data_IF_441847348293
#
_entry.id   IF_441847348293
#
_cell.length_a   1.000
_cell.length_b   1.000
_cell.length_c   1.000
_cell.angle_alpha   90.00
_cell.angle_beta   90.00
_cell.angle_gamma   90.00
#
_symmetry.space_group_name_H-M   'P 1'
#
loop_
_entity.id
_entity.type
_entity.pdbx_description
1 polymer ?
#
# COMPACT_ATOMS: atom_id res chain seq x y z
N UNK A 1 -42.00 14.10 -29.23
CA UNK A 1 -41.69 12.61 -28.90
C UNK A 1 -40.53 11.94 -29.50
N UNK A 2 -39.98 12.39 -30.42
CA UNK A 2 -38.03 11.78 -30.32
C UNK A 2 -37.30 11.65 -29.05
N UNK A 3 -37.25 12.68 -27.98
CA UNK A 3 -36.77 12.63 -26.63
C UNK A 3 -37.27 11.23 -26.00
N UNK A 4 -38.43 10.87 -25.86
CA UNK A 4 -38.58 10.04 -25.53
C UNK A 4 -38.14 8.65 -26.31
N UNK A 5 -38.02 8.61 -27.35
CA UNK A 5 -38.28 7.15 -27.94
C UNK A 5 -35.84 7.08 -27.84
N UNK A 6 -35.07 8.08 -27.57
CA UNK A 6 -34.19 8.20 -27.11
C UNK A 6 -33.97 7.26 -25.51
N UNK A 7 -34.36 8.16 -24.62
CA UNK A 7 -34.39 7.78 -23.20
C UNK A 7 -34.88 6.15 -22.81
N UNK A 8 -35.82 5.85 -23.95
CA UNK A 8 -36.97 4.72 -23.75
C UNK A 8 -35.73 3.36 -24.59
N UNK A 9 -34.95 3.56 -25.54
CA UNK A 9 -34.13 2.50 -25.93
C UNK A 9 -32.65 2.51 -25.36
N UNK A 10 -32.31 3.59 -24.56
CA UNK A 10 -31.01 3.36 -23.62
C UNK A 10 -31.06 2.82 -22.49
N UNK A 11 -32.04 3.72 -21.76
CA UNK A 11 -32.26 3.20 -19.89
C UNK A 11 -33.21 2.67 -19.45
N UNK A 12 -34.12 1.92 -20.60
CA UNK A 12 -35.05 0.98 -20.34
C UNK A 12 -35.75 1.32 -19.19
N UNK A 13 -36.73 2.66 -18.52
CA UNK A 13 -36.73 2.27 -17.73
C UNK A 13 -38.93 2.90 -18.03
N UNK A 14 -39.62 1.57 -17.81
CA UNK A 14 -41.33 1.53 -17.96
C UNK A 14 -41.93 2.01 -16.21
N UNK A 15 -42.67 2.60 -17.06
CA UNK A 15 -44.26 3.12 -16.31
C UNK A 15 -44.35 4.64 -16.01
N UNK A 16 -45.02 5.31 -17.12
CA UNK A 16 -45.57 6.33 -17.66
C UNK A 16 -47.11 6.44 -16.90
N UNK A 17 -48.06 7.07 -15.78
CA UNK A 17 -48.67 7.09 -15.61
C UNK A 17 -49.33 8.47 -16.16
N UNK A 18 -50.52 8.65 -17.26
CA UNK A 18 -50.62 9.56 -17.97
C UNK A 18 -52.37 9.99 -17.26
N UNK A 19 -52.59 11.23 -16.37
CA UNK A 19 -53.73 11.93 -16.09
C UNK A 19 -53.64 12.71 -17.01
N UNK A 20 -54.45 13.45 -17.58
CA UNK A 20 -55.16 14.28 -18.44
C UNK A 20 -55.88 15.32 -17.90
N UNK A 21 -55.69 16.74 -16.84
CA UNK A 21 -56.62 17.51 -16.71
C UNK A 21 -55.73 18.98 -16.56
N UNK A 22 -55.80 19.61 -18.04
CA UNK A 22 -55.35 21.18 -17.93
C UNK A 22 -54.05 21.27 -18.74
N UNK A 23 -53.69 22.40 -19.22
CA UNK A 23 -52.54 22.72 -20.34
C UNK A 23 -51.44 21.86 -19.61
N UNK A 24 -50.39 20.98 -19.50
CA UNK A 24 -49.04 20.35 -18.75
C UNK A 24 -49.07 19.64 -18.87
N UNK A 25 -48.30 18.67 -18.86
CA UNK A 25 -47.71 17.44 -18.43
C UNK A 25 -46.68 17.26 -17.07
N UNK A 26 -47.80 16.89 -16.07
CA UNK A 26 -46.90 16.35 -15.22
C UNK A 26 -46.54 15.27 -14.93
N UNK A 27 -44.50 15.19 -14.92
CA UNK A 27 -43.84 14.36 -14.46
C UNK A 27 -43.40 13.79 -12.96
N UNK A 28 -44.03 12.87 -12.30
CA UNK A 28 -43.24 12.55 -10.82
C UNK A 28 -41.97 11.76 -11.23
N UNK A 29 -41.01 12.22 -10.56
CA UNK A 29 -39.61 11.24 -10.49
C UNK A 29 -39.74 11.01 -9.28
N UNK A 30 -39.19 9.62 -9.04
CA UNK A 30 -38.96 9.38 -7.74
C UNK A 30 -37.16 9.58 -7.24
N UNK A 31 -36.73 10.31 -6.18
CA UNK A 31 -35.34 10.67 -6.22
C UNK A 31 -34.33 11.11 -7.00
N UNK A 32 -34.40 12.10 -8.39
CA UNK A 32 -33.30 12.53 -8.97
C UNK A 32 -33.77 14.73 -8.52
N UNK A 33 -32.83 15.13 -8.30
CA UNK A 33 -32.58 16.30 -8.70
C UNK A 33 -31.99 16.61 -9.81
N UNK A 34 -33.18 17.45 -10.46
CA UNK A 34 -32.59 18.16 -11.35
C UNK A 34 -32.46 20.03 -11.38
N UNK A 35 -31.34 20.44 -12.28
CA UNK A 35 -31.04 22.38 -12.45
C UNK A 35 -31.42 22.13 -13.58
N UNK A 36 -32.99 22.94 -13.99
CA UNK A 36 -33.52 23.42 -15.17
C UNK A 36 -32.59 24.54 -15.50
N UNK A 37 -31.64 24.11 -16.46
CA UNK A 37 -30.83 25.50 -16.78
C UNK A 37 -31.78 26.18 -17.97
N UNK A 38 -32.61 27.42 -18.24
CA UNK A 38 -33.23 27.43 -19.05
C UNK A 38 -32.26 28.52 -20.03
N UNK A 39 -31.61 27.57 -21.15
CA UNK A 39 -31.98 28.89 -22.70
C UNK A 39 -31.50 27.65 -23.93
N UNK A 40 -31.27 26.69 -24.04
CA UNK A 40 -31.10 25.48 -24.68
C UNK A 40 -31.59 24.06 -24.88
N UNK A 41 -32.32 23.89 -23.79
CA UNK A 41 -33.33 22.39 -24.01
C UNK A 41 -32.82 21.27 -23.97
N UNK A 42 -31.47 21.31 -23.44
CA UNK A 42 -30.96 20.23 -22.71
C UNK A 42 -30.73 19.76 -21.52
N UNK A 43 -32.10 18.53 -20.84
CA UNK A 43 -32.10 18.41 -19.84
C UNK A 43 -30.70 17.86 -18.82
N UNK A 44 -29.44 17.94 -18.33
CA UNK A 44 -28.08 17.81 -17.94
C UNK A 44 -28.82 16.79 -16.67
N UNK A 45 -29.06 15.12 -16.66
CA UNK A 45 -28.96 14.24 -15.73
C UNK A 45 -27.60 14.48 -14.90
N UNK A 46 -27.72 15.55 -14.13
CA UNK A 46 -27.18 15.31 -13.21
C UNK A 46 -26.99 14.04 -11.87
N UNK A 47 -26.05 12.77 -12.61
CA UNK A 47 -26.44 11.96 -11.23
C UNK A 47 -25.75 12.12 -9.90
N UNK A 48 -26.22 10.96 -9.37
CA UNK A 48 -25.73 12.49 -8.01
C UNK A 48 -24.04 11.78 -7.68
N UNK A 49 -23.67 12.78 -7.22
CA UNK A 49 -22.03 12.74 -6.90
C UNK A 49 -22.05 12.20 -5.77
N UNK A 50 -20.86 10.26 -6.19
CA UNK A 50 -20.84 9.66 -5.16
C UNK A 50 -19.26 9.37 -4.18
N UNK A 51 -18.93 9.57 -3.33
CA UNK A 51 -17.68 8.29 -3.36
C UNK A 51 -17.15 7.85 -3.98
N UNK A 52 -17.93 6.89 -4.96
CA UNK A 52 -17.13 6.04 -6.50
C UNK A 52 -16.74 7.55 -7.52
N UNK A 53 -17.81 8.19 -7.24
CA UNK A 53 -17.32 9.51 -8.57
C UNK A 53 -15.93 10.16 -7.97
N UNK A 54 -16.28 10.85 -6.81
CA UNK A 54 -14.82 11.56 -6.66
C UNK A 54 -13.67 10.76 -6.57
N UNK A 55 -13.86 9.18 -6.42
CA UNK A 55 -12.69 8.50 -6.35
C UNK A 55 -12.00 8.37 -7.58
N UNK A 56 -13.15 7.87 -8.19
CA UNK A 56 -12.80 7.51 -9.90
C UNK A 56 -12.26 8.72 -10.53
N UNK A 57 -12.64 10.15 -10.31
CA UNK A 57 -12.12 11.38 -10.68
C UNK A 57 -10.47 11.88 -10.32
N UNK A 58 -10.61 11.12 -9.36
CA UNK A 58 -8.96 11.09 -8.89
C UNK A 58 -7.94 9.97 -9.19
N UNK A 59 -8.81 9.42 -10.38
CA UNK A 59 -8.01 7.78 -10.89
C UNK A 59 -7.99 6.83 -10.55
N UNK A 60 -8.63 6.44 -9.43
CA UNK A 60 -8.50 5.60 -8.51
C UNK A 60 -9.75 4.82 -9.07
N UNK A 61 -9.11 3.30 -9.22
CA UNK A 61 -9.74 2.33 -9.58
C UNK A 61 -10.11 1.51 -8.38
N UNK A 62 -11.86 2.12 -8.58
CA UNK A 62 -12.69 1.61 -7.06
C UNK A 62 -13.17 -0.11 -6.98
N UNK A 63 -13.52 -0.60 -6.27
CA UNK A 63 -13.85 -1.92 -5.85
C UNK A 63 -15.23 -2.05 -6.30
N UNK A 64 -15.66 -3.07 -7.43
CA UNK A 64 -16.92 -3.39 -8.12
C UNK A 64 -17.42 -5.15 -7.41
N UNK A 65 -18.63 -5.25 -7.66
CA UNK A 65 -18.51 -6.61 -7.80
C UNK A 65 -17.83 -7.84 -8.72
N UNK A 66 -17.37 -7.06 -9.52
CA UNK A 66 -16.00 -7.89 -10.48
C UNK A 66 -14.31 -8.32 -10.38
N UNK A 67 -14.12 -6.92 -8.73
CA UNK A 67 -13.00 -7.01 -8.56
C UNK A 67 -12.54 -8.79 -7.99
N UNK A 68 -11.28 -9.18 -8.28
CA UNK A 68 -11.00 -10.48 -8.37
C UNK A 68 -10.91 -10.75 -6.66
N UNK A 69 -11.08 -11.74 -6.15
CA UNK A 69 -10.82 -12.45 -4.69
C UNK A 69 -9.54 -12.09 -4.07
N UNK A 70 -8.87 -12.46 -5.00
CA UNK A 70 -6.90 -11.94 -4.67
C UNK A 70 -6.88 -10.44 -4.70
N UNK A 71 -7.54 -9.40 -5.31
CA UNK A 71 -7.12 -8.38 -5.03
C UNK A 71 -7.85 -7.83 -3.84
N UNK A 72 -8.98 -8.13 -3.70
CA UNK A 72 -9.98 -7.89 -2.50
C UNK A 72 -9.06 -8.70 -1.14
N UNK A 73 -8.20 -9.56 -1.13
CA UNK A 73 -7.80 -9.96 -0.16
C UNK A 73 -6.31 -9.27 -0.24
N UNK A 74 -5.91 -8.42 -1.12
CA UNK A 74 -4.71 -7.73 -1.01
C UNK A 74 -5.12 -6.54 -0.50
N UNK A 75 -6.27 -5.95 -0.60
CA UNK A 75 -6.72 -5.25 0.03
C UNK A 75 -7.15 -4.87 1.10
N UNK A 76 -7.46 -6.16 1.80
CA UNK A 76 -7.87 -6.06 3.35
C UNK A 76 -6.50 -6.41 4.17
N UNK A 77 -5.34 -6.62 3.50
CA UNK A 77 -3.98 -6.95 4.04
C UNK A 77 -3.16 -5.69 3.77
N UNK A 78 -3.65 -4.70 2.98
CA UNK A 78 -2.57 -3.59 2.60
C UNK A 78 -1.91 -3.03 3.99
N UNK A 79 -1.97 -3.06 5.03
CA UNK A 79 -1.44 -2.19 5.85
C UNK A 79 -0.43 -3.24 6.53
N UNK A 80 0.68 -2.64 6.95
CA UNK A 80 2.05 -3.51 6.76
C UNK A 80 2.37 -3.20 8.23
N UNK A 81 2.48 -4.64 8.90
CA UNK A 81 2.33 -4.75 10.35
C UNK A 81 3.39 -6.14 10.93
N UNK A 82 4.78 -5.10 10.52
CA UNK A 82 5.61 -6.45 10.64
C UNK A 82 5.72 -6.91 12.01
N UNK A 83 5.26 -6.37 13.42
CA UNK A 83 4.78 -6.86 14.48
C UNK A 83 3.55 -7.58 15.05
N UNK A 84 2.96 -7.74 13.89
CA UNK A 84 1.75 -8.84 14.73
C UNK A 84 2.00 -9.97 14.85
N UNK A 85 2.70 -10.56 15.86
CA UNK A 85 2.94 -11.98 15.99
C UNK A 85 1.79 -12.98 16.66
N UNK A 86 0.24 -12.55 16.80
CA UNK A 86 -0.43 -12.98 17.11
C UNK A 86 -1.96 -12.69 16.50
N UNK A 87 -2.87 -13.39 16.14
CA UNK A 87 -4.26 -13.31 15.06
C UNK A 87 -4.64 -11.73 15.80
N UNK A 88 -5.46 -11.07 15.26
CA UNK A 88 -6.31 -10.23 15.33
C UNK A 88 -7.84 -10.03 14.29
N UNK A 89 -8.41 -9.17 15.22
CA UNK A 89 -9.63 -8.45 14.05
C UNK A 89 -9.50 -7.33 13.71
N UNK A 90 -10.33 -6.77 12.59
CA UNK A 90 -11.19 -5.24 12.56
C UNK A 90 -12.27 -6.01 12.87
N UNK A 91 -12.79 -5.30 13.99
CA UNK A 91 -14.79 -4.72 14.39
C UNK A 91 -14.99 -4.83 13.25
N UNK A 92 -16.24 -4.38 13.39
CA UNK A 92 -17.70 -3.89 12.09
C UNK A 92 -17.57 -2.53 12.34
N UNK A 93 -17.04 -1.91 11.19
CA UNK A 93 -17.15 -0.35 10.87
C UNK A 93 -16.51 0.26 11.75
N UNK A 94 -15.14 -0.35 11.80
CA UNK A 94 -13.89 0.20 11.95
C UNK A 94 -12.77 0.60 10.89
N UNK A 95 -12.80 -0.69 10.33
CA UNK A 95 -12.18 -0.15 8.72
C UNK A 95 -12.87 1.66 8.25
N UNK A 96 -13.97 1.70 7.74
CA UNK A 96 -14.85 2.50 7.17
C UNK A 96 -16.10 2.00 7.29
N UNK A 97 -16.85 3.60 7.58
CA UNK A 97 -18.44 3.50 8.08
C UNK A 97 -19.34 1.95 7.25
N UNK A 98 -19.76 1.27 7.71
CA UNK A 98 -20.46 -0.37 7.51
C UNK A 98 -19.04 -1.26 6.90
N UNK A 99 -18.33 -1.37 7.17
CA UNK A 99 -17.28 -2.25 6.98
C UNK A 99 -17.34 -3.57 7.71
N UNK A 100 -17.19 -4.78 7.44
CA UNK A 100 -17.65 -6.35 8.06
C UNK A 100 -16.35 -6.37 8.79
N UNK A 101 -16.90 -7.03 9.65
CA UNK A 101 -15.40 -8.13 10.72
C UNK A 101 -14.48 -8.73 9.85
N UNK A 102 -13.46 -8.48 9.72
CA UNK A 102 -12.25 -9.46 9.31
C UNK A 102 -11.30 -9.86 10.55
N UNK A 103 -10.91 -11.19 10.12
CA UNK A 103 -9.92 -11.81 11.26
C UNK A 103 -9.06 -12.30 10.54
N UNK A 104 -7.27 -12.18 10.90
CA UNK A 104 -6.33 -12.73 10.73
C UNK A 104 -5.43 -13.67 11.76
N UNK A 105 -5.10 -14.53 10.70
CA UNK A 105 -4.31 -15.60 11.64
C UNK A 105 -2.80 -15.24 11.14
N UNK A 106 -2.40 -15.76 11.94
CA UNK A 106 -0.23 -15.83 11.83
C UNK A 106 0.11 -16.87 11.33
N UNK A 107 0.87 -17.24 10.96
CA UNK A 107 1.80 -18.46 10.14
C UNK A 107 3.34 -17.86 10.53
N UNK A 108 3.69 -19.29 10.78
CA UNK A 108 4.86 -19.36 11.47
C UNK A 108 6.19 -19.87 10.33
N UNK A 109 7.00 -19.57 9.61
CA UNK A 109 8.25 -19.80 9.15
C UNK A 109 9.00 -20.37 9.45
N UNK A 110 9.73 -21.19 9.19
CA UNK A 110 11.36 -21.68 9.69
C UNK A 110 12.36 -21.67 8.56
N UNK A 111 13.37 -21.31 8.82
CA UNK A 111 14.83 -21.68 8.40
C UNK A 111 15.02 -23.40 8.30
N UNK A 112 15.36 -23.60 6.94
CA UNK A 112 16.18 -25.03 7.23
C UNK A 112 16.78 -26.18 8.54
N UNK A 113 17.09 -25.33 9.19
CA UNK A 113 18.08 -25.85 10.52
C UNK A 113 16.95 -25.64 12.09
N UNK A 114 15.42 -25.13 11.50
CA UNK A 114 14.81 -24.83 12.67
C UNK A 114 14.98 -24.18 13.82
N UNK A 115 16.20 -23.53 14.04
CA UNK A 115 17.24 -23.18 15.08
C UNK A 115 16.09 -21.72 15.03
N UNK A 116 15.75 -21.09 14.20
CA UNK A 116 14.62 -19.41 13.94
C UNK A 116 13.67 -19.26 13.44
N UNK A 117 12.55 -19.08 13.97
CA UNK A 117 11.13 -18.45 13.28
C UNK A 117 10.98 -17.32 13.13
N UNK A 118 10.35 -17.06 12.33
CA UNK A 118 9.36 -15.84 11.73
C UNK A 118 8.02 -15.77 11.78
N UNK A 119 7.05 -15.64 12.77
CA UNK A 119 5.84 -15.72 12.60
C UNK A 119 5.34 -14.14 11.89
N UNK A 120 4.60 -14.36 10.65
CA UNK A 120 3.99 -13.29 9.57
C UNK A 120 2.63 -13.22 9.86
N UNK A 121 2.02 -12.57 9.28
CA UNK A 121 0.32 -12.28 9.50
C UNK A 121 -0.09 -13.35 7.75
N UNK A 122 -0.70 -13.94 8.02
CA UNK A 122 -1.50 -14.32 7.34
C UNK A 122 -2.60 -13.42 6.10
N UNK A 123 -2.84 -13.29 4.59
CA UNK A 123 -4.10 -12.95 4.48
C UNK A 123 -5.17 -13.93 4.94
N UNK A 124 -6.63 -12.36 5.34
CA UNK A 124 -7.93 -13.20 5.51
C UNK A 124 -8.01 -14.49 4.90
N UNK A 125 -8.83 -15.04 5.43
CA UNK A 125 -9.83 -16.22 4.42
C UNK A 125 -11.17 -15.54 3.65
N UNK A 126 -11.00 -16.23 2.36
CA UNK A 126 -11.87 -15.86 1.35
C UNK A 126 -13.12 -15.90 1.84
N UNK A 127 -13.88 -16.63 3.18
CA UNK A 127 -15.25 -16.43 2.96
C UNK A 127 -15.49 -14.70 3.37
N UNK A 128 -14.40 -13.97 4.04
CA UNK A 128 -14.64 -12.85 4.04
C UNK A 128 -15.02 -11.74 2.78
N UNK A 129 -14.59 -12.20 1.83
CA UNK A 129 -14.52 -11.53 0.39
C UNK A 129 -15.61 -11.04 -0.24
N UNK A 130 -16.62 -11.84 -0.22
CA UNK A 130 -17.75 -11.61 -0.89
C UNK A 130 -18.46 -9.97 -0.16
N UNK A 131 -18.49 -10.48 1.63
CA UNK A 131 -19.12 -9.36 2.88
C UNK A 131 -18.00 -8.29 2.69
N UNK A 132 -17.30 -8.19 2.17
CA UNK A 132 -16.27 -7.02 2.12
C UNK A 132 -16.35 -6.09 0.40
N UNK A 133 -16.76 -7.10 -0.33
CA UNK A 133 -16.65 -6.56 -1.88
C UNK A 133 -18.41 -5.80 -1.35
N UNK A 134 -19.28 -6.15 -0.98
CA UNK A 134 -20.64 -5.84 -0.50
C UNK A 134 -21.05 -4.53 -0.08
N UNK A 135 -19.59 -4.48 1.16
CA UNK A 135 -19.41 -3.76 2.08
C UNK A 135 -18.81 -1.99 1.20
N UNK A 136 -17.98 -2.83 0.47
CA UNK A 136 -17.32 -1.62 -0.42
C UNK A 136 -18.13 -0.41 -1.67
N UNK A 137 -19.26 -1.70 -2.11
CA UNK A 137 -19.82 -1.16 -3.20
C UNK A 137 -21.01 -0.62 -2.33
N UNK A 138 -21.60 -1.31 -0.96
CA UNK A 138 -22.18 -0.05 -0.58
C UNK A 138 -22.12 1.47 -0.23
N UNK A 139 -21.31 1.64 0.29
CA UNK A 139 -20.52 2.63 0.97
C UNK A 139 -19.80 3.67 -0.05
N UNK A 140 -19.18 2.97 -1.02
CA UNK A 140 -19.01 3.78 -2.38
C UNK A 140 -20.52 4.76 -3.32
N UNK A 141 -21.08 4.09 -3.05
CA UNK A 141 -22.28 4.31 -3.37
C UNK A 141 -23.61 5.29 -2.73
N UNK A 142 -22.77 5.64 -1.64
CA UNK A 142 -23.29 6.84 -0.73
C UNK A 142 -22.76 7.98 -1.61
N UNK A 143 -23.80 9.02 -1.17
CA UNK A 143 -23.34 10.66 -1.49
C UNK A 143 -22.74 11.23 -0.76
N UNK A 144 -21.45 12.15 -1.83
CA UNK A 144 -20.65 12.70 -1.28
C UNK A 144 -20.69 13.80 -0.97
N UNK A 145 -21.36 14.79 0.05
CA UNK A 145 -21.77 15.63 0.43
C UNK A 145 -20.62 16.35 0.96
N UNK A 146 -20.26 17.31 0.45
CA UNK A 146 -19.41 18.33 1.30
C UNK A 146 -19.49 19.67 1.74
N UNK A 147 -20.30 19.99 2.94
CA UNK A 147 -21.07 21.66 2.74
C UNK A 147 -19.92 22.45 3.80
N UNK A 148 -18.98 23.36 2.77
CA UNK A 148 -18.42 24.04 3.22
C UNK A 148 -18.24 24.66 4.36
N UNK A 149 -19.56 25.27 4.92
CA UNK A 149 -19.93 25.90 5.92
C UNK A 149 -19.81 25.13 7.05
N UNK A 150 -19.85 23.65 7.31
CA UNK A 150 -20.13 23.07 8.13
C UNK A 150 -19.31 21.87 8.17
N UNK A 151 -18.07 22.62 9.29
CA UNK A 151 -16.99 21.85 9.85
C UNK A 151 -16.85 20.53 10.07
N UNK A 152 -17.63 20.07 10.75
CA UNK A 152 -17.68 18.40 11.31
C UNK A 152 -18.14 17.78 10.12
N UNK A 153 -19.13 17.95 9.30
CA UNK A 153 -19.49 17.30 7.99
C UNK A 153 -18.72 17.35 7.22
N UNK A 154 -18.07 18.11 7.26
CA UNK A 154 -17.16 18.24 6.28
C UNK A 154 -15.86 16.98 6.63
N UNK A 155 -15.20 17.28 7.78
CA UNK A 155 -13.99 16.53 8.23
C UNK A 155 -14.81 15.30 8.29
N UNK A 156 -16.10 15.06 8.51
CA UNK A 156 -16.42 13.52 8.26
C UNK A 156 -16.24 13.06 6.82
N UNK A 157 -16.93 13.55 6.15
CA UNK A 157 -17.20 13.14 4.45
C UNK A 157 -15.45 13.13 4.24
N UNK A 158 -14.13 13.90 4.68
CA UNK A 158 -13.19 13.75 3.93
C UNK A 158 -12.57 12.41 4.46
N UNK A 159 -12.92 12.36 6.21
CA UNK A 159 -12.56 10.90 6.53
C UNK A 159 -12.53 9.88 6.10
N UNK A 160 -14.13 9.76 5.65
CA UNK A 160 -14.68 8.66 5.04
C UNK A 160 -14.09 8.51 3.57
N UNK A 161 -14.06 9.68 2.83
CA UNK A 161 -13.38 9.49 1.53
C UNK A 161 -12.12 8.93 1.69
N UNK A 162 -11.22 9.36 2.83
CA UNK A 162 -9.56 9.10 2.52
C UNK A 162 -9.63 7.15 3.33
N UNK A 163 -11.31 7.25 3.90
CA UNK A 163 -10.62 5.55 4.39
C UNK A 163 -11.09 4.50 3.44
N UNK A 164 -12.25 4.99 2.83
CA UNK A 164 -12.74 4.38 1.16
C UNK A 164 -12.10 4.56 0.11
N UNK A 165 -10.72 5.62 -0.33
CA UNK A 165 -9.55 5.69 -1.00
C UNK A 165 -8.74 4.27 -0.47
N UNK A 166 -8.33 3.93 1.32
CA UNK A 166 -7.43 3.13 1.18
C UNK A 166 -8.07 1.81 1.24
N UNK A 167 -9.36 1.50 1.30
CA UNK A 167 -9.97 -0.04 1.65
C UNK A 167 -11.31 -0.33 0.65
N UNK A 168 -11.56 0.60 -0.73
CA UNK A 168 -12.41 0.49 -1.87
C UNK A 168 -11.49 0.77 -2.61
N UNK A 169 -10.57 0.82 -2.98
CA UNK A 169 -10.14 0.87 -4.22
C UNK A 169 -8.69 -0.16 -4.47
N UNK A 170 -8.86 -0.23 -5.33
CA UNK A 170 -7.43 -1.46 -6.19
C UNK A 170 -6.30 -0.53 -6.03
N UNK A 171 -5.11 -1.35 -5.08
CA UNK A 171 -3.98 -0.52 -5.37
C UNK A 171 -2.89 -0.92 -5.81
N UNK A 172 -1.66 0.00 -6.50
CA UNK A 172 -0.63 -0.38 -7.12
C UNK A 172 0.28 -0.38 -5.32
N UNK A 173 1.67 -0.70 -5.65
CA UNK A 173 2.53 -0.81 -5.14
C UNK A 173 2.65 0.38 -4.53
N UNK A 174 3.02 1.62 -5.25
CA UNK A 174 2.47 3.28 -5.24
C UNK A 174 2.02 3.91 -4.01
N UNK A 175 0.81 3.16 -3.96
CA UNK A 175 -0.54 3.39 -3.17
C UNK A 175 -0.38 3.04 -1.92
N UNK A 176 0.03 1.91 -2.16
CA UNK A 176 0.42 1.57 -0.45
C UNK A 176 1.59 1.88 0.00
N UNK A 177 2.71 2.04 -0.48
CA UNK A 177 3.82 2.92 0.45
C UNK A 177 3.63 4.03 0.79
N UNK A 178 2.53 4.87 -0.34
CA UNK A 178 2.52 6.03 0.03
C UNK A 178 1.73 6.27 1.41
N UNK A 179 0.31 5.57 1.38
CA UNK A 179 -0.20 5.31 2.87
C UNK A 179 0.50 5.02 3.75
N UNK A 180 1.58 4.41 3.49
CA UNK A 180 2.84 4.01 4.72
C UNK A 180 3.86 5.34 4.80
N UNK A 181 3.36 6.50 4.52
CA UNK A 181 4.11 8.31 4.40
C UNK A 181 5.90 7.83 4.05
N UNK A 182 5.99 6.85 2.82
CA UNK A 182 7.32 6.68 2.49
C UNK A 182 6.87 8.17 0.87
N UNK A 183 7.99 8.59 1.11
CA UNK A 183 8.61 9.56 0.17
C UNK A 183 9.19 9.06 -1.16
N UNK A 184 8.35 8.47 -1.89
CA UNK A 184 8.82 7.92 -3.26
C UNK A 184 9.56 8.73 -4.49
N UNK A 185 10.59 8.29 -4.39
CA UNK A 185 11.28 8.22 -5.50
C UNK A 185 10.82 8.42 -6.92
N UNK A 186 10.27 9.35 -7.51
CA UNK A 186 9.37 9.55 -8.48
C UNK A 186 9.70 10.37 -9.42
N UNK A 187 10.48 10.62 -11.38
CA UNK A 187 9.81 11.53 -11.64
C UNK A 187 9.36 12.81 -11.58
N UNK A 188 7.64 12.18 -11.76
CA UNK A 188 6.81 12.83 -11.29
C UNK A 188 6.94 13.62 -10.02
N UNK A 189 7.59 13.70 -8.83
CA UNK A 189 7.65 13.91 -7.57
C UNK A 189 8.76 15.51 -7.42
N UNK A 190 7.80 16.77 -7.17
CA UNK A 190 8.64 17.62 -7.86
C UNK A 190 9.70 18.07 -6.17
N UNK A 191 11.12 18.37 -6.58
CA UNK A 191 12.14 18.08 -5.73
C UNK A 191 13.29 16.90 -5.44
N UNK A 192 12.83 15.86 -5.94
CA UNK A 192 13.72 14.73 -6.51
C UNK A 192 14.87 15.20 -7.21
N UNK A 193 15.78 14.98 -6.90
CA UNK A 193 17.43 15.27 -7.55
C UNK A 193 18.18 14.01 -7.76
N UNK A 194 18.99 13.64 -8.67
CA UNK A 194 19.87 12.27 -8.87
C UNK A 194 20.49 12.39 -7.67
N UNK A 195 21.24 13.21 -6.85
CA UNK A 195 21.49 12.96 -5.42
C UNK A 195 20.62 11.81 -4.45
N UNK A 196 19.65 12.05 -4.38
CA UNK A 196 18.67 11.75 -3.83
C UNK A 196 18.12 9.67 -4.01
N UNK A 197 18.66 9.19 -5.35
CA UNK A 197 18.76 8.50 -6.09
C UNK A 197 20.09 7.66 -5.67
N UNK A 198 21.61 8.32 -5.35
CA UNK A 198 22.92 8.38 -5.26
C UNK A 198 22.91 8.08 -3.62
N UNK A 199 21.98 8.67 -2.78
CA UNK A 199 21.64 8.47 -1.30
C UNK A 199 21.69 7.22 -1.36
N UNK A 200 20.14 6.48 -1.74
CA UNK A 200 19.63 5.36 -1.77
C UNK A 200 20.57 4.22 -2.36
N UNK A 201 21.15 4.38 -3.38
CA UNK A 201 21.80 3.86 -4.27
C UNK A 201 23.34 2.95 -3.43
N UNK A 202 24.10 4.13 -2.94
CA UNK A 202 24.87 4.29 -2.04
C UNK A 202 25.05 3.85 0.04
N UNK A 203 23.21 3.58 0.22
CA UNK A 203 23.22 3.19 1.46
C UNK A 203 23.78 1.80 2.11
N UNK A 204 24.41 1.03 1.64
CA UNK A 204 25.07 0.03 1.95
C UNK A 204 24.54 -1.30 1.12
N UNK A 205 23.50 -1.61 0.68
CA UNK A 205 22.67 -2.81 -0.17
C UNK A 205 23.88 -3.16 -1.37
N UNK A 206 24.37 -1.95 -1.95
CA UNK A 206 25.52 -2.38 -3.22
C UNK A 206 26.85 -2.62 -2.32
N UNK A 207 27.21 -2.07 -1.68
CA UNK A 207 28.76 -2.67 -0.71
C UNK A 207 28.86 -4.31 -0.40
N UNK A 208 30.12 -4.65 -0.54
CA UNK A 208 31.13 -5.54 0.85
C UNK A 208 31.11 -5.01 1.65
N UNK A 209 31.12 -5.84 3.46
CA UNK A 209 31.76 -5.05 4.47
C UNK A 209 32.31 -6.50 4.63
N UNK A 210 33.51 -6.84 4.79
CA UNK A 210 34.38 -8.39 5.40
C UNK A 210 34.00 -9.05 4.21
N UNK A 211 33.81 -10.36 4.56
CA UNK A 211 33.09 -11.74 2.87
C UNK A 211 31.73 -11.56 3.32
N UNK A 212 31.00 -10.15 3.91
CA UNK A 212 29.55 -9.97 3.48
C UNK A 212 29.11 -9.74 2.18
N UNK A 213 29.11 -10.13 0.75
CA UNK A 213 28.11 -9.01 -0.08
C UNK A 213 26.80 -8.68 0.10
N UNK A 214 25.79 -7.85 0.20
CA UNK A 214 25.23 -6.91 0.31
C UNK A 214 24.08 -7.37 -0.52
N UNK A 215 24.84 -7.45 -1.95
CA UNK A 215 24.16 -7.08 -2.84
C UNK A 215 23.63 -8.38 -3.65
N UNK A 216 23.95 -9.47 -2.85
CA UNK A 216 23.33 -11.16 -2.81
C UNK A 216 22.04 -11.13 -1.81
N UNK A 217 22.00 -10.21 -0.82
CA UNK A 217 21.06 -10.07 0.08
C UNK A 217 19.45 -9.70 -0.42
N UNK A 218 19.37 -9.12 -1.10
CA UNK A 218 18.13 -8.43 -1.81
C UNK A 218 18.00 -8.82 -3.63
N UNK A 219 16.76 -9.01 -3.72
CA UNK A 219 16.46 -9.43 -4.95
C UNK A 219 16.01 -8.20 -5.88
N UNK A 220 15.87 -6.70 -5.63
CA UNK A 220 15.55 -5.60 -6.22
C UNK A 220 16.28 -5.58 -7.67
N UNK A 221 17.96 -5.24 -7.41
CA UNK A 221 18.40 -5.76 -8.51
C UNK A 221 18.82 -7.54 -8.81
N UNK A 222 18.40 -8.09 -9.54
CA UNK A 222 18.40 -9.68 -9.84
C UNK A 222 19.38 -10.30 -10.22
N UNK A 223 20.12 -11.63 -9.73
CA UNK A 223 21.56 -11.81 -9.89
C UNK A 223 21.97 -12.22 -11.63
N UNK A 224 21.24 -11.93 -12.27
CA UNK A 224 21.68 -12.03 -13.53
C UNK A 224 21.84 -10.59 -14.25
N UNK A 225 21.41 -9.56 -13.32
CA UNK A 225 21.59 -7.91 -13.64
C UNK A 225 23.01 -7.61 -12.76
N UNK A 226 22.74 -7.54 -11.63
CA UNK A 226 23.78 -7.47 -10.42
C UNK A 226 25.50 -7.31 -10.63
N UNK A 227 25.95 -7.79 -11.67
CA UNK A 227 27.08 -7.83 -12.68
C UNK A 227 27.28 -6.51 -13.05
N UNK A 228 26.28 -5.89 -14.09
CA UNK A 228 26.48 -5.38 -14.70
C UNK A 228 26.17 -3.96 -14.24
N UNK A 229 25.20 -4.16 -13.32
CA UNK A 229 24.69 -2.96 -12.20
C UNK A 229 26.22 -2.10 -11.54
N UNK A 230 26.71 -3.31 -10.90
CA UNK A 230 27.71 -2.61 -10.16
C UNK A 230 29.09 -2.33 -11.10
N UNK A 231 29.02 -2.15 -12.38
CA UNK A 231 30.16 -1.90 -13.23
C UNK A 231 31.13 -2.46 -13.43
N UNK A 232 30.75 -4.19 -13.95
CA UNK A 232 31.55 -5.41 -14.30
C UNK A 232 32.33 -6.04 -12.90
N UNK A 233 32.73 -7.37 -13.73
CA UNK A 233 33.31 -8.46 -12.38
C UNK A 233 34.68 -7.72 -11.69
N UNK A 234 35.54 -6.67 -11.96
CA UNK A 234 36.24 -6.58 -11.20
C UNK A 234 35.50 -5.56 -10.11
N UNK A 235 34.64 -4.56 -9.91
CA UNK A 235 34.12 -4.27 -9.12
C UNK A 235 33.28 -5.46 -8.42
N UNK A 236 32.49 -6.17 -8.76
CA UNK A 236 31.98 -7.10 -8.44
C UNK A 236 32.73 -8.02 -7.17
N UNK A 237 33.93 -7.89 -7.38
CA UNK A 237 34.76 -8.78 -6.86
C UNK A 237 35.87 -7.87 -5.98
N UNK A 238 35.85 -6.90 -5.81
CA UNK A 238 36.20 -6.30 -4.48
C UNK A 238 35.28 -5.57 -3.83
N UNK A 239 34.60 -4.58 -3.83
CA UNK A 239 33.97 -3.76 -3.14
C UNK A 239 32.55 -3.25 -2.95
N UNK A 240 32.47 -3.09 -4.31
CA UNK A 240 30.95 -2.63 -4.64
C UNK A 240 30.87 -1.24 -5.02
N UNK A 241 29.54 -0.34 -4.55
CA UNK A 241 29.39 0.73 -4.39
C UNK A 241 29.51 0.99 -2.95
N UNK A 242 30.55 2.21 -2.74
CA UNK A 242 30.58 2.67 -1.13
C UNK A 242 30.18 4.14 -0.81
N UNK A 243 30.49 4.84 -2.18
CA UNK A 243 29.76 6.08 -1.83
C UNK A 243 28.92 6.67 -2.75
N UNK A 244 28.49 8.27 -2.43
CA UNK A 244 27.83 8.54 -3.39
C UNK A 244 28.17 8.78 -4.86
N UNK A 245 29.63 9.13 -4.45
CA UNK A 245 30.62 9.45 -5.32
C UNK A 245 30.91 8.05 -6.97
N UNK A 246 30.80 6.83 -5.71
CA UNK A 246 30.84 5.85 -6.97
C UNK A 246 29.64 5.53 -7.56
N UNK A 247 28.49 6.17 -7.53
CA UNK A 247 27.30 5.93 -7.96
C UNK A 247 27.26 7.13 -9.49
N UNK A 248 27.20 5.68 -10.62
CA UNK A 248 26.71 6.40 -12.16
C UNK A 248 25.45 6.76 -12.43
N UNK A 249 25.81 7.51 -13.48
CA UNK A 249 24.16 7.74 -13.96
C UNK A 249 23.59 6.61 -14.52
N UNK A 250 24.38 5.57 -15.19
CA UNK A 250 24.00 4.42 -15.65
C UNK A 250 22.83 3.67 -14.57
N UNK A 251 23.60 3.88 -13.55
CA UNK A 251 22.87 2.99 -12.33
C UNK A 251 21.91 4.29 -11.69
N UNK A 252 22.01 4.96 -11.68
CA UNK A 252 20.78 6.08 -10.98
C UNK A 252 19.26 5.88 -12.64
N UNK A 253 19.99 5.62 -13.86
CA UNK A 253 19.10 5.55 -14.32
C UNK A 253 18.12 4.12 -14.68
N UNK A 254 19.25 3.22 -14.35
CA UNK A 254 18.34 1.88 -14.30
C UNK A 254 17.29 2.29 -13.42
N UNK A 255 17.73 2.62 -11.98
CA UNK A 255 16.95 2.53 -10.61
C UNK A 255 15.93 3.59 -10.66
N UNK A 256 15.85 4.21 -11.94
CA UNK A 256 14.27 5.37 -11.84
C UNK A 256 13.78 4.24 -12.69
N UNK A 257 13.95 4.03 -13.91
CA UNK A 257 13.04 2.96 -14.47
C UNK A 257 12.67 2.08 -13.83
N UNK A 258 13.36 1.14 -13.74
CA UNK A 258 12.95 -0.26 -12.45
C UNK A 258 11.78 0.35 -11.13
N UNK A 259 12.30 1.73 -10.54
CA UNK A 259 11.38 1.81 -9.61
C UNK A 259 10.14 2.52 -9.78
N UNK A 260 9.98 3.26 -11.41
CA UNK A 260 8.83 3.19 -11.71
C UNK A 260 8.14 1.64 -12.55
N UNK A 261 8.64 0.75 -12.96
CA UNK A 261 8.29 0.06 -13.44
C UNK A 261 7.20 -1.16 -12.11
N UNK A 262 8.00 -1.00 -10.92
CA UNK A 262 7.69 -1.68 -9.70
C UNK A 262 6.54 -1.01 -9.09
N UNK A 263 6.84 0.37 -8.99
CA UNK A 263 5.63 1.33 -8.35
C UNK A 263 4.12 1.11 -8.58
N UNK A 264 3.85 1.16 -10.02
CA UNK A 264 2.88 0.84 -10.58
C UNK A 264 2.35 -0.28 -10.78
N UNK A 265 3.02 -1.21 -10.39
CA UNK A 265 2.66 -2.80 -10.33
C UNK A 265 1.10 -2.74 -9.17
N UNK A 266 0.39 -3.47 -9.66
CA UNK A 266 -1.01 -4.04 -8.39
C UNK A 266 -0.31 -4.68 -7.53
N UNK A 267 -0.78 -4.17 -6.08
CA UNK A 267 -0.09 -4.70 -5.15
C UNK A 267 -0.62 -5.94 -4.26
N UNK A 268 0.24 -6.67 -4.15
CA UNK A 268 0.22 -8.00 -4.17
C UNK A 268 1.14 -8.28 -2.67
N UNK A 269 0.64 -9.29 -1.35
CA UNK A 269 1.09 -9.63 -0.46
C UNK A 269 0.41 -10.79 0.01
N UNK A 270 2.01 -11.64 0.37
CA UNK A 270 1.99 -13.12 0.37
C UNK A 270 2.92 -13.39 1.67
N UNK A 271 4.07 -12.55 2.07
CA UNK A 271 4.59 -13.27 2.60
C UNK A 271 5.39 -12.02 4.01
N UNK A 272 5.32 -10.96 3.69
CA UNK A 272 5.26 -9.74 4.34
C UNK A 272 5.57 -9.81 5.64
N UNK A 273 6.64 -9.65 6.88
CA UNK A 273 7.63 -8.78 6.29
C UNK A 273 9.46 -9.90 5.68
N UNK A 274 9.15 -11.06 5.86
CA UNK A 274 10.10 -11.90 5.63
C UNK A 274 11.23 -11.53 4.17
N UNK A 275 12.28 -11.17 5.18
CA UNK A 275 13.29 -10.88 3.99
C UNK A 275 13.96 -11.88 2.68
N UNK A 276 14.80 -11.11 2.02
CA UNK A 276 15.13 -12.27 1.28
C UNK A 276 16.66 -13.16 1.54
N UNK A 277 16.75 -12.54 2.73
CA UNK A 277 18.42 -13.56 3.16
C UNK A 277 17.20 -15.00 3.61
N UNK A 278 16.44 -14.18 4.52
CA UNK A 278 15.50 -15.71 5.13
C UNK A 278 14.68 -16.55 4.15
N UNK A 279 14.14 -15.92 3.25
CA UNK A 279 13.95 -16.95 1.84
C UNK A 279 15.13 -17.54 1.53
N UNK A 280 16.58 -17.31 1.22
CA UNK A 280 17.74 -17.75 0.99
C UNK A 280 18.36 -19.48 2.04
N UNK A 281 17.74 -18.66 3.58
CA UNK A 281 17.87 -19.52 4.30
C UNK A 281 16.83 -21.11 4.23
N UNK A 282 15.56 -20.89 4.13
CA UNK A 282 14.46 -21.56 3.90
C UNK A 282 14.51 -22.74 2.61
N UNK A 283 13.84 -23.83 3.18
CA UNK A 283 13.49 -25.23 2.32
C UNK A 283 13.37 -24.45 0.50
N UNK A 284 13.88 -24.71 -0.36
CA UNK A 284 13.52 -24.73 -1.99
C UNK A 284 11.12 -24.73 -1.71
N UNK A 285 11.48 -25.72 -1.18
CA UNK A 285 9.71 -26.38 -1.29
C UNK A 285 8.80 -25.35 -0.90
N UNK A 286 9.51 -24.73 0.07
CA UNK A 286 8.14 -23.25 0.68
C UNK A 286 8.84 -21.95 0.40
N UNK A 287 9.46 -21.95 -0.80
CA UNK A 287 9.32 -20.34 -0.95
C UNK A 287 8.43 -19.97 -1.93
N UNK A 288 7.94 -19.29 -1.17
CA UNK A 288 6.53 -18.30 -1.72
C UNK A 288 7.26 -17.03 -2.71
N UNK A 289 8.79 -16.55 -2.58
CA UNK A 289 9.24 -15.27 -2.81
C UNK A 289 8.87 -14.07 -1.95
N UNK A 290 9.53 -13.36 -2.44
CA UNK A 290 9.47 -12.12 -1.57
C UNK A 290 8.26 -11.28 -1.86
N UNK A 291 7.57 -10.43 -1.68
CA UNK A 291 6.57 -9.51 -2.03
C UNK A 291 7.32 -8.28 -2.52
N UNK A 292 7.27 -7.78 -3.83
CA UNK A 292 7.75 -6.63 -4.64
C UNK A 292 7.87 -5.62 -3.71
N UNK A 293 6.90 -4.99 -2.93
CA UNK A 293 6.63 -4.00 -2.48
C UNK A 293 7.81 -3.91 -1.03
N UNK A 294 7.92 -4.72 -0.87
CA UNK A 294 9.16 -4.85 0.87
C UNK A 294 10.53 -4.08 0.52
N UNK A 295 11.03 -4.33 -0.98
CA UNK A 295 12.11 -3.99 -1.10
C UNK A 295 11.83 -2.94 -2.09
N UNK A 296 10.44 -2.40 -2.73
CA UNK A 296 10.16 -1.42 -3.38
C UNK A 296 10.59 0.12 -2.14
N UNK A 297 9.91 -0.70 -1.02
CA UNK A 297 9.96 0.57 0.37
C UNK A 297 11.53 0.88 0.21
N UNK A 298 12.64 -0.15 0.67
CA UNK A 298 14.13 0.45 0.62
C UNK A 298 14.49 0.45 -1.01
N UNK A 299 14.24 0.74 -1.66
CA UNK A 299 15.17 1.54 -3.27
C UNK A 299 14.31 2.34 -3.73
N UNK A 300 12.91 2.62 -3.67
CA UNK A 300 12.31 3.54 -3.98
C UNK A 300 11.86 4.49 -3.67
N UNK A 301 12.20 4.86 -2.37
CA UNK A 301 11.62 5.74 -1.38
C UNK A 301 12.99 6.81 -0.65
N UNK A 302 12.94 8.12 -0.51
CA UNK A 302 13.78 8.73 0.66
C UNK A 302 14.34 7.52 1.72
N UNK A 303 15.36 7.69 1.66
CA UNK A 303 15.72 6.87 3.17
C UNK A 303 15.09 7.41 4.54
N UNK A 304 14.33 6.54 4.68
CA UNK A 304 13.35 6.59 6.24
C UNK A 304 13.77 5.74 7.58
N UNK A 305 14.15 6.73 8.32
CA UNK A 305 14.07 6.12 9.79
C UNK A 305 13.58 4.90 10.70
N UNK A 306 13.70 4.14 11.11
CA UNK A 306 12.84 2.97 11.78
C UNK A 306 11.94 3.65 12.78
N UNK A 307 12.45 4.75 13.26
CA UNK A 307 11.93 5.50 14.34
C UNK A 307 10.61 6.15 13.99
N UNK A 308 10.89 6.80 12.90
CA UNK A 308 10.16 7.63 12.01
C UNK A 308 9.07 7.23 11.44
N UNK A 309 9.48 6.02 11.01
CA UNK A 309 7.95 5.18 10.52
C UNK A 309 7.24 4.52 11.71
N UNK A 310 8.04 3.73 12.52
CA UNK A 310 7.21 3.29 14.46
C UNK A 310 5.99 4.59 14.62
N UNK A 311 7.00 5.83 14.38
CA UNK A 311 5.98 6.87 15.07
C UNK A 311 4.97 7.91 14.01
N UNK A 312 5.32 7.70 12.53
CA UNK A 312 4.43 8.55 12.20
C UNK A 312 3.90 7.65 11.06
N UNK A 313 4.19 5.89 10.68
CA UNK A 313 3.30 5.70 9.58
C UNK A 313 2.40 4.63 10.41
N UNK A 314 3.04 3.96 11.58
CA UNK A 314 2.37 2.67 12.19
C UNK A 314 1.51 3.52 13.56
N UNK A 315 1.90 5.19 13.83
CA UNK A 315 1.79 5.19 14.95
C UNK A 315 2.00 4.77 16.20
N UNK A 316 2.91 4.41 16.41
CA UNK A 316 3.35 3.51 17.27
C UNK A 316 4.41 3.93 18.40
N UNK A 317 4.78 3.69 19.33
CA UNK A 317 5.81 4.14 20.18
C UNK A 317 7.19 2.65 20.20
N UNK A 318 8.36 3.48 19.84
CA UNK A 318 9.53 2.78 19.99
C UNK A 318 9.89 2.27 21.45
N UNK A 319 10.29 0.90 21.49
CA UNK A 319 10.66 0.34 22.53
C UNK A 319 11.74 1.01 23.43
N UNK A 320 11.88 0.80 24.70
CA UNK A 320 12.90 1.74 25.27
C UNK A 320 13.96 0.78 25.97
N UNK A 321 13.79 -0.58 25.78
CA UNK A 321 14.82 -1.68 26.25
C UNK A 321 14.19 -3.04 25.10
N UNK A 322 15.48 -4.00 24.78
CA UNK A 322 15.42 -5.02 24.05
C UNK A 322 15.23 -6.26 25.75
N UNK A 323 14.46 -6.95 25.04
CA UNK A 323 13.85 -7.92 26.20
C UNK A 323 14.58 -9.30 25.59
N UNK A 324 14.62 -10.55 26.82
CA UNK A 324 15.66 -11.77 26.16
C UNK A 324 14.79 -12.26 25.33
N UNK A 325 13.57 -12.23 25.01
CA UNK A 325 12.79 -12.93 23.89
C UNK A 325 12.99 -12.31 22.86
N UNK A 326 13.08 -10.68 22.43
CA UNK A 326 13.64 -10.09 21.24
C UNK A 326 14.85 -10.25 20.97
N UNK A 327 15.61 -10.72 21.75
CA UNK A 327 17.29 -11.29 21.33
C UNK A 327 17.40 -12.36 21.16
N UNK A 328 16.62 -13.42 20.75
CA UNK A 328 15.81 -14.70 20.38
C UNK A 328 15.43 -14.50 18.92
N UNK A 329 15.24 -13.49 18.51
CA UNK A 329 14.28 -13.50 17.55
C UNK A 329 15.09 -13.44 16.29
N UNK A 330 14.61 -13.45 15.12
CA UNK A 330 15.30 -13.76 13.88
C UNK A 330 16.16 -12.04 13.63
N UNK A 331 15.34 -11.62 13.60
CA UNK A 331 15.58 -10.08 13.28
C UNK A 331 16.39 -9.45 13.94
N UNK A 332 16.80 -9.99 15.55
CA UNK A 332 17.76 -9.75 15.79
C UNK A 332 18.89 -9.70 15.88
N UNK A 333 20.08 -8.64 15.74
CA UNK A 333 21.36 -8.42 15.49
C UNK A 333 22.08 -7.53 16.79
N UNK A 334 23.08 -7.91 17.25
CA UNK A 334 23.98 -7.54 18.51
C UNK A 334 24.44 -5.74 18.24
N UNK A 335 22.98 -5.05 18.37
CA UNK A 335 22.43 -3.49 18.24
C UNK A 335 22.17 -2.89 19.31
N UNK A 336 22.81 -1.81 19.82
CA UNK A 336 21.81 -1.42 21.16
C UNK A 336 20.51 -0.17 20.40
N UNK A 337 19.55 -0.23 20.82
CA UNK A 337 18.19 0.25 20.68
C UNK A 337 18.50 2.00 19.60
N UNK A 338 19.44 2.58 20.31
CA UNK A 338 19.46 4.05 19.78
C UNK A 338 20.12 3.49 18.04
N UNK A 339 20.60 2.20 17.78
CA UNK A 339 21.32 2.23 16.54
C UNK A 339 19.88 1.89 15.36
N UNK A 340 18.89 0.61 16.15
CA UNK A 340 18.42 0.33 15.70
C UNK A 340 17.06 1.48 15.49
N UNK A 341 16.81 2.67 15.87
CA UNK A 341 16.12 3.60 15.49
C UNK A 341 16.70 4.47 14.40
N UNK A 342 17.75 4.72 14.45
CA UNK A 342 18.68 5.54 13.71
C UNK A 342 18.89 4.49 12.07
N UNK A 343 18.89 3.56 12.04
CA UNK A 343 19.01 3.01 10.62
C UNK A 343 17.93 3.40 9.62
N UNK A 344 18.52 3.49 8.36
CA UNK A 344 17.30 3.26 7.42
C UNK A 344 16.69 2.35 6.52
N UNK A 345 16.14 2.71 5.74
CA UNK A 345 15.50 1.82 4.34
C UNK A 345 16.72 1.39 3.64
N UNK A 346 17.76 2.43 3.43
CA UNK A 346 18.55 1.94 2.80
C UNK A 346 19.96 1.38 3.17
N UNK A 347 19.92 0.78 4.56
CA UNK A 347 20.82 0.84 5.44
C UNK A 347 20.29 -0.98 5.48
N UNK A 348 21.49 -2.17 4.78
CA UNK A 348 21.03 -3.40 5.42
C UNK A 348 21.97 -3.78 7.15
N UNK A 349 20.96 -4.53 7.66
CA UNK A 349 21.15 -4.93 8.99
C UNK A 349 21.87 -6.20 8.95
N UNK A 350 23.18 -6.48 8.89
CA UNK A 350 24.08 -7.82 8.64
C UNK A 350 22.62 -8.75 7.34
N UNK A 351 22.33 -8.00 6.60
CA UNK A 351 21.36 -8.29 5.76
C UNK A 351 20.04 -8.59 6.17
N UNK A 352 19.70 -8.18 7.15
CA UNK A 352 18.61 -8.40 7.52
C UNK A 352 17.87 -7.16 6.87
N UNK A 353 16.47 -6.83 6.72
CA UNK A 353 15.75 -5.49 5.83
C UNK A 353 15.27 -5.01 6.92
N UNK A 354 15.04 -3.58 6.72
CA UNK A 354 14.33 -2.51 7.44
C UNK A 354 13.07 -3.19 8.19
N UNK A 355 12.35 -3.86 7.57
CA UNK A 355 11.10 -4.33 7.96
C UNK A 355 11.16 -5.24 9.52
N UNK A 356 12.65 -6.13 9.39
CA UNK A 356 13.51 -6.88 10.90
C UNK A 356 13.16 -5.77 11.87
N UNK A 357 14.05 -4.27 11.43
CA UNK A 357 14.52 -3.26 12.50
C UNK A 357 12.45 -2.74 13.19
N UNK A 358 11.88 -2.43 11.86
CA UNK A 358 10.31 -1.91 12.34
C UNK A 358 9.71 -2.94 13.33
N UNK A 359 9.78 -4.33 13.36
CA UNK A 359 9.53 -5.31 14.06
C UNK A 359 9.53 -5.47 15.42
N UNK A 360 10.87 -5.06 15.73
CA UNK A 360 11.88 -5.36 16.72
C UNK A 360 11.76 -3.98 17.59
N UNK A 361 11.65 -2.90 16.79
CA UNK A 361 11.61 -1.77 17.78
C UNK A 361 10.27 -0.80 18.41
N UNK A 362 9.02 -1.79 17.87
CA UNK A 362 7.72 -1.11 17.92
C UNK A 362 7.18 -1.99 19.16
N UNK A 363 6.52 -0.76 20.13
CA UNK A 363 6.25 -1.42 21.52
C UNK A 363 4.68 -1.60 21.24
N UNK A 364 3.87 -0.79 21.20
CA UNK A 364 2.20 -0.63 20.97
C UNK A 364 1.92 1.01 20.36
N UNK A 365 0.84 0.76 20.17
CA UNK A 365 0.02 1.84 19.21
C UNK A 365 0.23 3.02 20.71
N UNK A 366 0.59 4.15 20.03
CA UNK A 366 0.14 5.57 20.73
C UNK A 366 -1.39 5.50 21.62
N UNK A 367 -2.17 5.56 20.26
CA UNK A 367 -3.79 5.66 21.28
C UNK A 367 -4.32 3.90 21.78
N UNK A 368 -3.61 3.28 22.12
CA UNK A 368 -3.84 1.93 23.25
C UNK A 368 -4.24 2.77 24.15
N UNK A 369 -5.23 2.53 25.34
CA UNK A 369 -4.77 2.86 26.66
C UNK A 369 -4.93 1.63 27.65
#
# INVERSE_FOLDING_TARGET
MKVFNYLFNKYGIPVLFVGFTGVGVKLYFRNIEFVLVSDSGFVEVLLPYSFSSELTNKKYKVVTNDTSDDIVLNIMSQRLFPNKTQNFDYSEGQIFEGSKKISFTVKKLEIKDKKQELTILEKPDKKFVNEYKEACVKALAVEYRVNESDKEKKEKAESQLARLREWCTEPTIKDVLGRHKFQLLTETNKGITDDDWKDVIAGGWFKKEGDTKYWEKQSFISESEIESFLGGKEKLNEEGIKSKTDVTDEQVSKFKKKCQEILEKPFTRKTFYAPTMFWKEMDPKEKDGIDEFQEAALFCSKPMKVDDYVDKSMQGLPKSSFSEADKKDYCYVNKGIEEYKNLKTNEPIEGKSFWCAVKLLYDKNKHSK
#
